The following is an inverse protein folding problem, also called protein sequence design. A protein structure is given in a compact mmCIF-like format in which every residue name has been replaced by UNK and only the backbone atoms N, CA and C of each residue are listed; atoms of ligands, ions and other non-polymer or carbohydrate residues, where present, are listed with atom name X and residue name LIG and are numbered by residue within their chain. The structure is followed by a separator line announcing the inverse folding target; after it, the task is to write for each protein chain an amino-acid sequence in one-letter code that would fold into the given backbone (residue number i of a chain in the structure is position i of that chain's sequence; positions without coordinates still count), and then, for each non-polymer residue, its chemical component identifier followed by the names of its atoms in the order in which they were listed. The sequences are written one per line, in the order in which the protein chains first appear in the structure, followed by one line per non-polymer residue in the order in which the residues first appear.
data_IF_490626944285
#
_entry.id   IF_490626944285
#
_cell.length_a   1.000
_cell.length_b   1.000
_cell.length_c   1.000
_cell.angle_alpha   90.00
_cell.angle_beta   90.00
_cell.angle_gamma   90.00
#
_symmetry.space_group_name_H-M   'P 1'
#
loop_
_entity.id
_entity.type
_entity.pdbx_description
1 polymer ?
#
# COMPACT_ATOMS: atom_id res chain seq x y z
N UNK A 1 1.81 -31.80 7.79
CA UNK A 1 1.22 -30.30 7.48
C UNK A 1 2.01 -29.38 7.74
N UNK A 2 2.17 -28.50 6.53
CA UNK A 2 2.90 -27.15 6.43
C UNK A 2 2.22 -26.47 7.80
N UNK A 3 2.62 -25.58 8.98
CA UNK A 3 1.65 -24.35 9.38
C UNK A 3 2.50 -23.05 8.62
N UNK A 4 1.26 -22.53 8.57
CA UNK A 4 1.50 -21.23 7.70
C UNK A 4 2.09 -20.36 8.98
N UNK A 5 2.53 -19.88 8.22
CA UNK A 5 3.47 -18.47 8.73
C UNK A 5 2.84 -17.62 9.57
N UNK A 6 2.74 -17.41 10.73
CA UNK A 6 1.28 -16.67 11.57
C UNK A 6 2.07 -14.64 11.60
N UNK A 7 1.26 -14.13 11.50
CA UNK A 7 1.68 -12.82 11.34
C UNK A 7 0.62 -11.74 12.24
N UNK A 8 1.07 -11.12 13.01
CA UNK A 8 0.15 -10.10 14.24
C UNK A 8 0.06 -9.13 13.69
N UNK A 9 -0.99 -8.65 13.53
CA UNK A 9 -1.09 -6.93 13.18
C UNK A 9 -1.55 -6.46 14.44
N UNK A 10 -1.25 -5.03 14.54
CA UNK A 10 -1.54 -3.76 15.63
C UNK A 10 -1.90 -2.71 15.14
N UNK A 11 -2.67 -2.22 14.77
CA UNK A 11 -3.29 -0.73 14.64
C UNK A 11 -4.66 -0.62 15.00
N UNK A 12 -5.00 0.53 15.06
CA UNK A 12 -6.17 1.29 15.64
C UNK A 12 -7.35 1.19 14.63
N UNK A 13 -6.77 1.23 13.05
CA UNK A 13 -7.43 1.62 12.03
C UNK A 13 -8.51 0.00 11.41
N UNK A 14 -9.42 -0.25 12.34
CA UNK A 14 -10.17 -1.63 11.76
C UNK A 14 -10.03 -1.91 10.02
N UNK A 15 -10.03 -0.51 9.54
CA UNK A 15 -9.80 -0.64 7.96
C UNK A 15 -8.42 -1.25 7.11
N UNK A 16 -7.25 -0.42 8.00
CA UNK A 16 -6.02 -0.99 7.56
C UNK A 16 -5.77 -2.41 7.96
N UNK A 17 -6.36 -2.98 9.27
CA UNK A 17 -6.43 -4.29 9.93
C UNK A 17 -6.90 -4.97 8.86
N UNK A 18 -8.30 -4.63 7.95
CA UNK A 18 -8.75 -5.92 7.43
C UNK A 18 -7.99 -5.46 5.66
N UNK A 19 -7.50 -4.63 5.47
CA UNK A 19 -6.61 -4.43 3.78
C UNK A 19 -5.30 -5.26 4.48
N UNK A 20 -4.55 -5.33 5.36
CA UNK A 20 -3.25 -6.31 5.75
C UNK A 20 -3.71 -7.52 5.75
N UNK A 21 -5.13 -7.89 6.47
CA UNK A 21 -5.15 -9.58 6.77
C UNK A 21 -5.82 -10.13 5.78
N UNK A 22 -6.62 -9.46 4.61
CA UNK A 22 -7.26 -10.07 3.23
C UNK A 22 -5.71 -10.22 2.67
N UNK A 23 -5.14 -9.43 2.54
CA UNK A 23 -3.88 -9.44 1.42
C UNK A 23 -3.11 -10.76 2.28
N UNK A 24 -2.86 -10.51 3.35
CA UNK A 24 -1.85 -11.51 3.62
C UNK A 24 -2.49 -12.96 3.54
N UNK A 25 -3.25 -13.44 4.02
CA UNK A 25 -4.38 -14.40 4.25
C UNK A 25 -4.35 -15.11 2.72
N UNK A 26 -4.37 -14.18 1.55
CA UNK A 26 -4.23 -14.72 0.51
C UNK A 26 -2.86 -14.92 -0.21
N UNK A 27 -1.69 -14.26 0.48
CA UNK A 27 -0.45 -14.44 0.30
C UNK A 27 0.16 -15.73 1.65
N UNK A 28 -0.93 -16.65 1.99
CA UNK A 28 -0.74 -17.92 2.64
C UNK A 28 -0.16 -17.65 4.32
N UNK A 29 -0.37 -16.77 4.78
CA UNK A 29 -0.04 -16.48 5.92
C UNK A 29 -1.53 -16.86 7.08
N UNK A 30 -1.31 -17.05 8.21
CA UNK A 30 -2.36 -17.14 9.62
C UNK A 30 -2.63 -15.50 10.11
N UNK A 31 -3.33 -15.38 10.31
CA UNK A 31 -2.96 -13.74 10.66
C UNK A 31 -4.01 -13.41 11.94
N UNK A 32 -3.84 -12.89 12.81
CA UNK A 32 -4.66 -12.50 13.94
C UNK A 32 -4.20 -10.54 14.32
N UNK A 33 -5.39 -9.93 14.77
CA UNK A 33 -5.30 -8.89 15.00
C UNK A 33 -5.51 -7.91 16.19
N UNK A 34 -5.34 -7.31 16.60
CA UNK A 34 -5.08 -5.81 17.77
C UNK A 34 -5.65 -4.70 17.12
N UNK A 35 -6.60 -4.19 18.04
CA UNK A 35 -6.67 -2.68 18.08
C UNK A 35 -6.04 -2.12 18.93
N UNK A 36 -5.64 -2.10 19.93
CA UNK A 36 -4.33 -1.93 20.96
C UNK A 36 -3.01 -2.48 20.89
N UNK A 37 -2.26 -1.66 21.03
CA UNK A 37 -0.82 -2.24 21.72
C UNK A 37 -0.92 -2.80 22.69
N UNK A 38 -1.73 -3.03 24.14
CA UNK A 38 -1.84 -3.80 25.01
C UNK A 38 -1.96 -4.89 24.84
N UNK A 39 -3.09 -5.10 23.97
CA UNK A 39 -4.33 -6.54 23.47
C UNK A 39 -3.20 -6.97 22.83
N UNK A 40 -2.20 -6.33 21.76
CA UNK A 40 -1.28 -6.85 21.26
C UNK A 40 0.29 -7.35 21.81
N UNK A 41 0.65 -6.79 22.96
CA UNK A 41 1.73 -7.58 23.59
C UNK A 41 0.80 -9.22 24.16
N UNK A 42 -0.47 -8.69 25.10
CA UNK A 42 -1.14 -10.29 25.14
C UNK A 42 -1.12 -11.51 24.01
N UNK A 43 -1.55 -10.68 23.06
CA UNK A 43 -1.46 -11.77 21.64
C UNK A 43 -0.31 -12.27 21.17
N UNK A 44 0.88 -11.55 21.49
CA UNK A 44 2.82 -12.16 21.16
C UNK A 44 2.46 -13.57 21.63
N UNK A 45 2.25 -13.41 22.75
CA UNK A 45 2.53 -14.49 24.09
C UNK A 45 1.74 -15.78 23.47
N UNK A 46 0.39 -15.53 23.27
CA UNK A 46 -0.28 -16.73 23.02
C UNK A 46 -0.19 -16.99 20.96
N UNK A 47 -0.25 -16.08 20.21
CA UNK A 47 -0.66 -16.62 18.99
C UNK A 47 1.17 -16.96 18.66
N UNK A 48 2.14 -16.65 19.47
CA UNK A 48 3.20 -16.64 19.31
C UNK A 48 3.94 -16.39 16.98
N UNK A 49 2.92 -15.05 17.08
CA UNK A 49 3.65 -15.01 15.92
C UNK A 49 5.65 -14.77 15.53
N UNK A 50 5.75 -15.13 13.71
CA UNK A 50 6.93 -14.79 13.13
C UNK A 50 7.28 -13.55 13.06
N UNK A 51 6.21 -13.04 12.58
CA UNK A 51 6.43 -11.32 12.04
C UNK A 51 4.80 -10.67 13.19
N UNK A 52 5.63 -9.73 13.35
CA UNK A 52 4.60 -8.16 13.69
C UNK A 52 4.09 -7.01 12.74
N UNK A 53 3.09 -6.92 12.35
CA UNK A 53 3.04 -5.59 11.91
C UNK A 53 2.24 -4.60 12.38
N UNK A 54 2.89 -3.64 13.14
CA UNK A 54 2.74 -2.74 14.02
C UNK A 54 2.64 -1.26 13.98
N UNK A 55 1.57 -0.41 14.47
CA UNK A 55 1.49 1.02 14.04
C UNK A 55 2.11 1.73 15.00
N UNK A 56 2.52 2.59 14.64
CA UNK A 56 3.22 3.59 15.12
C UNK A 56 2.44 4.66 16.40
N UNK A 57 1.06 4.89 15.50
CA UNK A 57 0.52 5.49 16.60
C UNK A 57 -0.94 4.63 16.80
N UNK A 58 -0.86 4.08 18.18
CA UNK A 58 -1.92 3.71 18.60
C UNK A 58 -2.44 4.19 20.10
N UNK A 59 -3.30 4.25 20.52
CA UNK A 59 -4.60 4.94 21.49
C UNK A 59 -4.02 4.51 22.72
N UNK A 60 -3.35 3.68 23.34
CA UNK A 60 -3.30 3.33 24.64
C UNK A 60 -1.58 3.47 24.68
N UNK A 61 -0.72 2.72 24.34
CA UNK A 61 1.08 2.80 23.91
C UNK A 61 1.35 2.85 22.63
N UNK A 62 2.71 3.59 22.73
CA UNK A 62 2.84 4.14 21.40
C UNK A 62 3.55 2.87 20.73
N UNK A 63 3.62 2.41 19.44
CA UNK A 63 3.84 1.31 18.83
C UNK A 63 5.24 1.51 18.93
N UNK A 64 6.10 2.19 18.80
CA UNK A 64 7.59 2.44 19.92
C UNK A 64 7.97 1.39 21.04
N UNK A 65 6.91 1.44 21.96
CA UNK A 65 6.54 1.01 23.13
C UNK A 65 6.60 -0.65 22.99
N UNK A 66 5.77 -0.48 21.75
CA UNK A 66 5.13 -2.23 21.99
C UNK A 66 6.95 -3.20 21.41
N UNK A 67 7.65 -2.30 20.53
CA UNK A 67 8.58 -2.53 19.65
C UNK A 67 9.43 -3.36 20.38
N UNK A 68 9.80 -2.39 21.81
CA UNK A 68 10.63 -2.61 22.74
C UNK A 68 10.30 -3.69 23.29
N UNK A 69 9.08 -3.84 24.04
CA UNK A 69 8.56 -4.56 25.23
C UNK A 69 8.82 -6.24 24.33
N UNK A 70 8.51 -6.22 23.08
CA UNK A 70 8.75 -7.35 22.46
C UNK A 70 10.35 -7.51 22.06
N UNK A 71 10.96 -7.22 21.82
CA UNK A 71 12.52 -7.09 21.39
C UNK A 71 13.14 -7.26 22.94
N UNK A 72 12.40 -7.09 24.20
CA UNK A 72 13.19 -7.13 25.68
C UNK A 72 12.23 -7.97 26.18
N UNK A 73 11.47 -8.58 25.47
CA UNK A 73 11.06 -9.64 25.68
C UNK A 73 11.57 -11.22 25.84
N UNK A 74 11.14 -12.11 26.70
CA UNK A 74 12.13 -13.53 26.93
C UNK A 74 10.98 -14.34 25.91
N UNK A 75 11.25 -14.28 24.73
CA UNK A 75 10.35 -14.88 23.15
C UNK A 75 12.23 -16.01 23.34
N UNK A 76 11.70 -17.01 23.23
CA UNK A 76 12.46 -17.90 22.32
C UNK A 76 13.26 -17.92 21.27
N UNK A 77 12.18 -16.77 20.26
CA UNK A 77 11.80 -16.87 19.11
C UNK A 77 12.34 -15.50 19.11
N UNK A 78 13.31 -14.79 18.12
CA UNK A 78 13.14 -13.44 17.60
C UNK A 78 11.71 -13.07 16.67
N UNK A 79 10.95 -12.65 16.74
CA UNK A 79 9.89 -11.49 16.15
C UNK A 79 10.57 -10.66 14.85
N UNK A 80 10.28 -10.78 13.89
CA UNK A 80 10.34 -10.21 12.95
C UNK A 80 9.48 -8.57 12.76
N UNK A 81 9.97 -7.59 12.92
CA UNK A 81 9.09 -6.06 13.39
C UNK A 81 9.21 -5.71 12.39
N UNK A 82 7.63 -4.96 11.80
CA UNK A 82 7.41 -4.44 10.67
C UNK A 82 6.76 -3.25 11.22
N UNK A 83 7.07 -1.74 11.38
CA UNK A 83 6.72 -0.43 11.81
C UNK A 83 5.81 -0.01 10.50
N UNK A 84 4.93 0.43 10.68
CA UNK A 84 3.94 1.02 9.77
C UNK A 84 3.66 2.28 10.55
N UNK A 85 3.89 3.71 9.35
CA UNK A 85 3.35 4.72 10.14
C UNK A 85 3.02 5.71 8.89
N UNK A 86 2.17 6.83 8.98
CA UNK A 86 1.98 8.11 8.38
C UNK A 86 3.21 8.82 8.27
N UNK A 87 4.17 8.79 9.13
CA UNK A 87 5.28 9.72 8.81
C UNK A 87 6.04 9.01 8.15
N UNK A 88 6.84 9.70 7.58
CA UNK A 88 7.63 9.68 6.26
C UNK A 88 9.38 10.50 6.20
N UNK A 89 9.38 10.90 7.71
CA UNK A 89 10.88 11.34 7.92
C UNK A 89 12.10 10.08 8.08
N UNK A 90 13.06 10.60 6.87
CA UNK A 90 14.39 9.69 7.30
C UNK A 90 14.65 9.60 8.89
N UNK A 91 14.45 10.31 9.76
CA UNK A 91 14.55 10.59 11.17
C UNK A 91 13.48 9.88 11.39
N UNK A 92 12.51 9.46 11.67
CA UNK A 92 11.64 8.28 11.98
C UNK A 92 11.85 7.24 11.63
N UNK A 93 12.40 6.93 10.05
CA UNK A 93 12.75 5.38 10.39
C UNK A 93 14.22 4.80 10.79
N UNK A 94 14.84 5.70 11.16
CA UNK A 94 16.23 5.70 11.94
C UNK A 94 15.65 5.52 12.84
N UNK A 95 15.19 6.42 13.75
CA UNK A 95 14.00 5.71 15.29
C UNK A 95 13.44 4.83 15.25
N UNK A 96 12.55 4.41 14.70
CA UNK A 96 12.28 3.11 14.47
C UNK A 96 13.23 1.94 14.30
N UNK A 97 14.11 1.86 13.88
CA UNK A 97 15.22 1.24 13.68
C UNK A 97 16.16 0.84 14.91
N UNK A 98 16.47 2.07 15.65
CA UNK A 98 16.74 2.07 17.63
C UNK A 98 15.87 1.31 18.24
N UNK A 99 14.77 1.68 18.33
CA UNK A 99 13.72 1.08 18.90
C UNK A 99 13.80 -0.72 18.56
N UNK A 100 14.21 -1.48 17.71
CA UNK A 100 14.08 -2.72 17.81
C UNK A 100 13.27 -2.85 16.37
N UNK A 101 13.32 -1.91 15.76
CA UNK A 101 11.87 -2.76 13.76
C UNK A 101 13.17 -2.93 13.38
N UNK A 102 12.89 -3.92 12.70
CA UNK A 102 13.33 -4.74 11.48
C UNK A 102 13.56 -4.24 10.33
N UNK A 103 11.94 -3.33 9.98
CA UNK A 103 11.54 -2.56 8.46
C UNK A 103 10.81 -1.58 9.21
N UNK A 104 10.90 -0.43 8.46
CA UNK A 104 9.77 0.77 8.05
C UNK A 104 8.87 0.57 7.23
N UNK A 105 7.87 0.82 6.94
CA UNK A 105 6.87 1.05 5.80
C UNK A 105 5.85 2.31 5.84
N UNK A 106 5.55 3.13 5.16
CA UNK A 106 5.36 4.33 5.43
C UNK A 106 4.08 3.96 4.63
N UNK A 107 3.27 4.67 5.20
CA UNK A 107 1.63 4.67 4.65
C UNK A 107 1.32 5.79 3.84
N UNK A 108 0.87 5.72 2.79
CA UNK A 108 0.02 4.47 2.17
C UNK A 108 0.98 3.00 1.49
N UNK A 109 0.81 1.41 1.75
CA UNK A 109 1.46 1.39 0.86
C UNK A 109 0.85 -0.02 0.10
N UNK A 110 1.05 -0.83 -0.82
CA UNK A 110 0.59 -1.43 -1.63
C UNK A 110 0.64 -2.67 -0.81
N UNK A 111 -0.31 -3.76 -1.72
CA UNK A 111 -0.12 -5.09 -1.43
C UNK A 111 1.02 -5.82 -1.38
N UNK A 112 1.40 -5.64 -2.90
CA UNK A 112 2.45 -6.46 -3.14
C UNK A 112 4.04 -6.33 -2.31
N UNK A 113 4.21 -4.62 -1.56
CA UNK A 113 5.31 -3.92 -0.76
C UNK A 113 4.87 -4.66 0.84
N UNK A 114 3.94 -4.97 1.02
CA UNK A 114 3.18 -5.35 2.11
C UNK A 114 3.81 -6.67 2.51
N UNK A 115 3.43 -7.53 1.25
CA UNK A 115 3.85 -9.21 1.41
C UNK A 115 5.07 -9.12 1.17
N UNK A 116 6.08 -8.47 -0.17
CA UNK A 116 7.42 -8.38 0.13
C UNK A 116 8.10 -8.23 1.45
N UNK A 117 7.38 -6.92 2.01
CA UNK A 117 8.28 -6.89 3.67
C UNK A 117 8.08 -8.29 4.47
N UNK A 118 6.59 -8.80 4.58
CA UNK A 118 6.83 -9.98 5.31
C UNK A 118 7.40 -10.87 5.09
N UNK A 119 7.18 -11.24 3.63
CA UNK A 119 8.34 -12.10 3.43
C UNK A 119 9.70 -12.27 3.65
N UNK A 120 10.47 -10.77 4.06
CA UNK A 120 11.39 -10.65 4.15
C UNK A 120 11.92 -10.87 5.86
N UNK A 121 11.43 -11.41 6.16
CA UNK A 121 10.89 -11.97 7.79
C UNK A 121 11.26 -12.69 8.42
N UNK A 122 10.44 -13.93 7.59
CA UNK A 122 9.53 -15.49 7.80
C UNK A 122 10.62 -16.24 7.36
N UNK A 123 11.83 -17.05 8.28
CA UNK A 123 12.59 -18.24 7.92
C UNK A 123 11.69 -19.49 7.28
N UNK A 124 12.25 -19.76 6.37
CA UNK A 124 11.75 -20.88 5.75
C UNK A 124 12.04 -21.43 3.86
N UNK A 125 12.18 -22.61 3.30
CA UNK A 125 12.53 -23.01 2.46
C UNK A 125 10.80 -22.42 1.12
N UNK A 126 10.05 -21.95 1.97
CA UNK A 126 9.31 -21.43 1.39
C UNK A 126 9.20 -19.89 0.33
N UNK A 127 10.44 -19.15 1.17
CA UNK A 127 11.59 -18.23 0.76
C UNK A 127 11.51 -18.26 -0.66
N UNK A 128 12.42 -19.26 -1.18
CA UNK A 128 13.08 -19.65 -2.22
C UNK A 128 11.56 -20.02 -3.48
N UNK A 129 10.52 -20.58 -3.09
CA UNK A 129 9.87 -21.17 -3.94
C UNK A 129 8.75 -20.37 -4.22
N UNK A 130 8.21 -18.97 -3.23
CA UNK A 130 7.30 -17.94 -3.57
C UNK A 130 7.90 -16.97 -4.11
N UNK A 131 9.66 -16.80 -3.78
CA UNK A 131 9.68 -15.54 -4.95
C UNK A 131 10.60 -16.24 -6.02
N UNK A 132 10.59 -17.56 -6.21
CA UNK A 132 11.08 -18.21 -7.70
C UNK A 132 9.68 -17.69 -8.62
N UNK A 133 8.54 -18.34 -8.12
CA UNK A 133 6.95 -18.25 -8.18
C UNK A 133 6.51 -16.74 -8.78
N UNK A 134 6.70 -16.18 -7.85
CA UNK A 134 7.00 -14.16 -8.20
C UNK A 134 7.58 -13.87 -9.03
N UNK A 135 8.91 -14.28 -8.94
CA UNK A 135 9.78 -13.58 -9.96
C UNK A 135 9.50 -14.46 -11.34
N UNK A 136 8.77 -15.96 -11.28
CA UNK A 136 8.46 -16.34 -12.96
C UNK A 136 7.05 -16.13 -13.07
N UNK A 137 5.97 -15.33 -12.90
CA UNK A 137 5.18 -14.65 -13.10
C UNK A 137 5.74 -13.41 -13.60
N UNK A 138 5.38 -12.96 -14.58
CA UNK A 138 6.14 -11.64 -15.01
C UNK A 138 5.12 -10.76 -14.78
N UNK A 139 4.86 -10.26 -13.36
CA UNK A 139 4.40 -9.21 -12.88
C UNK A 139 5.31 -7.41 -12.84
N UNK A 140 6.28 -7.77 -13.34
CA UNK A 140 7.03 -6.54 -14.50
C UNK A 140 6.15 -5.97 -15.35
N UNK A 141 4.78 -6.34 -15.97
CA UNK A 141 3.63 -6.36 -16.93
C UNK A 141 2.99 -5.04 -16.33
N UNK A 142 2.72 -5.06 -15.28
CA UNK A 142 1.31 -4.49 -14.58
C UNK A 142 1.63 -2.77 -15.48
N UNK A 143 2.60 -1.99 -14.67
CA UNK A 143 3.49 -0.77 -14.97
C UNK A 143 3.68 -0.21 -16.60
N UNK A 144 4.00 -1.64 -17.26
CA UNK A 144 4.03 -1.33 -18.60
C UNK A 144 2.47 -1.49 -19.76
N UNK A 145 1.43 -2.06 -19.08
CA UNK A 145 0.24 -2.27 -19.22
C UNK A 145 -0.69 -1.14 -18.63
N UNK A 146 -0.61 -0.44 -17.69
CA UNK A 146 -0.97 0.95 -17.75
C UNK A 146 -0.64 2.01 -18.21
N UNK A 147 0.93 2.19 -18.88
CA UNK A 147 1.50 3.39 -19.75
C UNK A 147 0.67 3.06 -20.79
N UNK A 148 0.43 1.62 -21.30
CA UNK A 148 -0.25 1.95 -22.46
C UNK A 148 -1.74 2.11 -22.50
N UNK A 149 -2.46 2.24 -21.80
CA UNK A 149 -3.52 2.60 -21.33
C UNK A 149 -4.25 4.11 -21.86
N UNK A 150 -5.08 4.57 -22.63
CA UNK A 150 -5.38 6.06 -23.16
C UNK A 150 -6.47 6.58 -21.85
N UNK A 151 -5.70 7.40 -20.73
CA UNK A 151 -6.87 8.63 -20.16
C UNK A 151 -7.85 8.83 -20.72
N UNK A 152 -9.21 8.90 -20.23
CA UNK A 152 -10.29 9.75 -20.91
C UNK A 152 -10.86 10.72 -19.43
N UNK A 153 -11.50 12.24 -19.76
CA UNK A 153 -11.95 13.15 -18.93
C UNK A 153 -13.23 12.12 -18.68
N UNK A 154 -13.28 12.45 -17.28
CA UNK A 154 -14.45 12.22 -17.13
C UNK A 154 -15.83 13.25 -16.69
N UNK A 155 -16.68 12.95 -18.34
CA UNK A 155 -17.55 14.83 -17.97
C UNK A 155 -18.52 14.65 -17.54
N UNK A 156 -18.53 14.91 -16.62
CA UNK A 156 -20.27 15.14 -15.66
C UNK A 156 -20.92 15.52 -16.62
N UNK A 157 -22.33 14.80 -17.77
CA UNK A 157 -23.27 15.28 -18.25
C UNK A 157 -24.20 15.67 -17.49
N UNK A 158 -24.09 16.12 -16.40
CA UNK A 158 -25.58 16.57 -15.52
C UNK A 158 -25.09 18.00 -15.14
N UNK A 159 -23.43 18.76 -14.74
CA UNK A 159 -23.10 19.35 -14.66
C UNK A 159 -23.10 20.77 -15.67
N UNK A 160 -23.59 19.84 -16.70
CA UNK A 160 -23.67 20.70 -18.38
C UNK A 160 -25.14 21.33 -18.35
N UNK A 161 -25.66 20.30 -17.51
CA UNK A 161 -27.40 20.36 -17.36
C UNK A 161 -27.69 21.44 -16.46
N UNK A 162 -27.27 21.67 -15.16
CA UNK A 162 -27.43 22.58 -14.49
C UNK A 162 -26.58 23.65 -14.63
N UNK A 163 -26.81 24.96 -14.31
CA UNK A 163 -25.83 26.30 -14.26
C UNK A 163 -26.11 26.37 -12.73
N UNK A 164 -25.92 25.29 -11.99
CA UNK A 164 -25.70 25.59 -10.89
C UNK A 164 -23.77 26.69 -10.70
N UNK A 165 -24.40 27.33 -10.18
CA UNK A 165 -22.93 28.32 -9.96
C UNK A 165 -22.09 28.17 -8.48
N UNK A 166 -22.97 26.72 -7.94
CA UNK A 166 -22.45 25.57 -7.03
C UNK A 166 -21.34 24.82 -7.06
N UNK A 167 -21.70 23.83 -8.57
CA UNK A 167 -21.36 22.94 -8.98
C UNK A 167 -19.23 23.32 -8.46
N UNK A 168 -19.52 22.05 -7.54
CA UNK A 168 -17.56 22.13 -7.06
C UNK A 168 -16.82 21.74 -8.58
N UNK A 169 -16.51 22.83 -8.47
CA UNK A 169 -15.04 22.98 -9.20
C UNK A 169 -13.83 21.64 -8.74
N UNK A 170 -13.57 20.57 -9.21
CA UNK A 170 -12.91 19.63 -9.10
C UNK A 170 -11.26 20.32 -8.99
N UNK A 171 -10.86 21.11 -7.49
CA UNK A 171 -9.93 21.38 -7.39
C UNK A 171 -8.71 20.49 -6.88
N UNK A 172 -8.50 20.22 -8.23
CA UNK A 172 -6.57 19.41 -8.23
C UNK A 172 -5.50 20.35 -7.42
N UNK A 173 -5.08 20.26 -6.40
CA UNK A 173 -4.60 20.45 -5.58
C UNK A 173 -2.65 20.63 -6.24
N UNK A 174 -2.53 19.37 -5.79
CA UNK A 174 -1.12 18.88 -6.82
C UNK A 174 -1.19 19.15 -8.00
N UNK A 175 0.29 19.63 -8.29
CA UNK A 175 0.53 20.60 -9.75
C UNK A 175 0.23 19.31 -10.76
N UNK A 176 1.07 18.60 -10.69
CA UNK A 176 1.42 17.17 -11.88
C UNK A 176 -0.24 16.65 -12.11
N UNK A 177 -0.67 16.81 -11.40
CA UNK A 177 -2.20 16.27 -11.59
C UNK A 177 -2.83 17.44 -12.34
N UNK A 178 -3.05 18.49 -12.14
CA UNK A 178 -3.04 18.98 -12.96
C UNK A 178 -3.27 19.43 -14.26
N UNK A 179 -1.33 19.42 -14.22
CA UNK A 179 -0.97 19.26 -15.83
C UNK A 179 -1.01 18.15 -16.68
N UNK A 180 -1.03 16.89 -16.06
CA UNK A 180 -1.36 15.66 -16.68
C UNK A 180 -3.07 15.64 -17.06
N UNK A 181 -4.08 15.88 -15.99
CA UNK A 181 -5.16 16.55 -16.58
C UNK A 181 -5.44 17.09 -17.62
N UNK A 182 -4.68 18.57 -17.93
CA UNK A 182 -4.63 19.59 -18.63
C UNK A 182 -4.57 18.58 -20.19
N UNK A 183 -3.29 17.70 -20.12
CA UNK A 183 -3.08 16.95 -21.07
C UNK A 183 -3.57 16.01 -21.58
N UNK A 184 -4.59 15.43 -20.98
CA UNK A 184 -5.46 14.27 -21.25
C UNK A 184 -6.39 14.27 -22.88
N UNK A 185 -6.11 13.87 -23.68
CA UNK A 185 -7.14 14.09 -24.90
C UNK A 185 -8.08 13.16 -25.30
N UNK A 186 -8.06 12.16 -24.51
CA UNK A 186 -8.50 10.73 -24.74
C UNK A 186 -8.24 9.87 -26.17
N UNK A 187 -6.90 9.93 -26.49
CA UNK A 187 -6.36 9.91 -27.42
C UNK A 187 -4.86 8.90 -27.48
N UNK A 188 -4.04 9.71 -26.58
CA UNK A 188 -2.71 9.44 -26.05
C UNK A 188 -2.78 8.56 -25.18
N UNK A 189 -1.06 7.47 -25.23
CA UNK A 189 -1.58 6.98 -23.81
C UNK A 189 -0.45 7.26 -22.85
N UNK A 190 -0.69 6.76 -21.45
CA UNK A 190 -0.16 7.54 -20.60
C UNK A 190 1.46 7.69 -20.71
N UNK A 191 1.94 6.68 -21.19
CA UNK A 191 3.50 6.81 -21.64
C UNK A 191 3.77 7.87 -22.31
N UNK A 192 2.86 8.17 -23.53
CA UNK A 192 3.27 9.53 -24.47
C UNK A 192 3.35 10.87 -23.59
N UNK A 193 2.28 11.03 -22.76
CA UNK A 193 1.50 11.68 -21.84
C UNK A 193 2.84 12.19 -21.06
N UNK A 194 3.19 10.60 -20.42
CA UNK A 194 4.44 11.16 -19.35
C UNK A 194 5.75 11.68 -19.95
N UNK A 195 5.94 10.84 -21.49
CA UNK A 195 7.58 11.37 -21.94
C UNK A 195 7.24 12.49 -22.14
N UNK A 196 6.04 13.13 -22.90
CA UNK A 196 6.20 14.75 -23.41
C UNK A 196 6.42 15.57 -22.33
N UNK A 197 6.15 15.41 -20.65
CA UNK A 197 5.93 15.53 -19.63
C UNK A 197 7.04 15.84 -18.69
N UNK A 198 8.18 14.92 -19.40
CA UNK A 198 9.13 14.92 -18.46
C UNK A 198 8.79 14.26 -17.44
N UNK A 199 7.71 13.20 -17.01
CA UNK A 199 7.78 12.67 -15.44
C UNK A 199 8.03 11.11 -15.92
N UNK A 200 8.78 10.79 -14.51
CA UNK A 200 9.54 9.43 -14.12
C UNK A 200 7.81 8.91 -13.85
N UNK A 201 8.18 7.38 -14.12
CA UNK A 201 6.83 6.54 -14.04
C UNK A 201 6.06 6.17 -12.61
N UNK A 202 7.17 6.55 -11.51
CA UNK A 202 6.43 6.75 -10.10
C UNK A 202 5.65 8.26 -9.92
N UNK A 203 6.33 9.42 -10.39
CA UNK A 203 5.05 10.32 -10.95
C UNK A 203 3.94 10.30 -11.34
N UNK A 204 3.84 10.04 -12.51
CA UNK A 204 2.65 9.41 -12.95
C UNK A 204 2.37 8.23 -12.41
N UNK A 205 2.16 7.55 -11.88
CA UNK A 205 1.54 6.38 -11.04
C UNK A 205 0.71 7.00 -9.85
N UNK A 206 1.17 7.64 -9.70
CA UNK A 206 1.24 8.82 -8.11
C UNK A 206 -0.23 9.84 -8.46
N UNK A 207 0.20 10.36 -9.49
CA UNK A 207 -0.55 11.63 -10.11
C UNK A 207 -1.76 11.01 -10.68
N UNK A 208 -1.69 9.72 -11.42
CA UNK A 208 -3.30 8.63 -12.13
C UNK A 208 -3.76 8.45 -10.63
N UNK A 209 -3.25 7.70 -9.90
CA UNK A 209 -3.97 7.41 -8.57
C UNK A 209 -4.82 8.73 -7.72
N UNK A 210 -4.53 9.85 -7.92
CA UNK A 210 -5.07 10.82 -7.38
C UNK A 210 -6.32 11.41 -8.14
N UNK A 211 -6.32 11.30 -9.28
CA UNK A 211 -7.20 11.41 -10.83
C UNK A 211 -8.32 10.75 -10.47
N UNK A 212 -7.81 9.36 -10.00
CA UNK A 212 -8.84 8.00 -10.29
C UNK A 212 -9.88 7.77 -9.08
N UNK A 213 -8.97 8.34 -7.61
CA UNK A 213 -9.72 8.68 -6.83
C UNK A 213 -10.28 9.51 -6.64
N UNK A 214 -10.52 10.80 -7.19
CA UNK A 214 -11.02 12.09 -7.44
C UNK A 214 -12.15 11.44 -8.65
N UNK A 215 -11.87 10.45 -9.28
CA UNK A 215 -13.59 10.05 -10.58
C UNK A 215 -12.96 11.21 -11.39
N UNK A 216 -12.27 11.77 -11.84
CA UNK A 216 -11.81 12.76 -12.85
C UNK A 216 -11.40 12.23 -14.25
N UNK A 217 -10.52 11.07 -14.42
CA UNK A 217 -10.34 10.47 -15.05
C UNK A 217 -10.80 8.66 -15.50
N UNK A 218 -11.23 7.97 -16.33
CA UNK A 218 -11.34 6.35 -16.66
C UNK A 218 -10.11 6.77 -17.19
N UNK A 219 -10.08 5.07 -17.28
CA UNK A 219 -8.77 4.46 -18.36
C UNK A 219 -9.40 3.32 -19.34
N UNK A 220 -9.04 3.74 -20.55
CA UNK A 220 -9.23 2.46 -21.50
C UNK A 220 -8.03 2.21 -22.58
N UNK A 221 -8.49 1.05 -23.07
CA UNK A 221 -7.42 -0.26 -23.58
C UNK A 221 -7.73 0.56 -25.24
N UNK A 222 -6.29 -0.08 -25.97
CA UNK A 222 -6.21 0.59 -27.23
C UNK A 222 -7.74 0.17 -28.40
N UNK A 223 -8.20 -0.74 -27.83
CA UNK A 223 -9.86 -1.27 -28.15
C UNK A 223 -10.78 -0.04 -27.97
N UNK A 224 -10.75 0.65 -27.01
CA UNK A 224 -11.40 1.70 -26.33
C UNK A 224 -12.84 0.79 -25.26
N UNK A 225 -12.26 -0.36 -24.41
CA UNK A 225 -12.88 -0.74 -23.38
C UNK A 225 -12.36 -0.01 -22.18
N UNK A 226 -13.67 0.23 -21.68
CA UNK A 226 -13.29 0.58 -20.09
C UNK A 226 -12.44 -0.67 -18.99
N UNK A 227 -11.26 0.06 -19.32
CA UNK A 227 -10.75 -1.15 -17.83
C UNK A 227 -10.48 -0.73 -16.56
N UNK A 228 -11.34 -0.98 -15.40
CA UNK A 228 -11.84 -0.86 -14.43
C UNK A 228 -9.92 -1.29 -13.31
N UNK A 229 -9.72 0.32 -13.22
CA UNK A 229 -8.73 -0.27 -12.61
C UNK A 229 -8.93 -0.24 -11.12
N UNK A 230 -8.26 -0.90 -10.71
CA UNK A 230 -8.05 -1.33 -9.25
C UNK A 230 -6.69 -0.98 -9.16
N UNK A 231 -6.79 0.44 -8.63
CA UNK A 231 -5.17 1.28 -8.20
C UNK A 231 -5.14 1.51 -7.29
#
# INVERSE_FOLDING_TARGET
MRSRPRVLVIDDSPTTCLFIAATLEQAGFDIDIALKGQEGLAKVTTFQPSCLILDVMLPDISGYAVCRNVQQGMLEQSIYIILISTKNAPLDQSYAMRQGANRYLPKPFTAEILVQAVWEGVPGPLRQTILSSIVSTPQQSQIPVLLELIPRRVVDQDAMRTRNPFAHSFIIEEKHARQLYAAIDGRRTLSELATEMGLEASAVTNTLRTLLKKNCIQMYDSAGKLVESTL
#
